data_IF_398378746593
#
_entry.id   IF_398378746593
#
_cell.length_a   1.000
_cell.length_b   1.000
_cell.length_c   1.000
_cell.angle_alpha   90.00
_cell.angle_beta   90.00
_cell.angle_gamma   90.00
#
_symmetry.space_group_name_H-M   'P 1'
#
loop_
_entity.id
_entity.type
_entity.pdbx_description
1 polymer ?
#
# COMPACT_ATOMS: atom_id res chain seq x y z
N UNK A 1 11.20 60.00 -2.87
CA UNK A 1 10.13 59.92 -2.29
C UNK A 1 9.64 58.76 -2.54
N UNK A 2 9.81 57.40 -1.66
CA UNK A 2 9.57 56.29 -1.62
C UNK A 2 8.05 56.04 -1.65
N UNK A 3 7.33 55.75 -2.73
CA UNK A 3 6.04 55.28 -2.54
C UNK A 3 5.24 54.29 -1.97
N UNK A 4 5.27 54.25 -0.54
CA UNK A 4 4.19 53.04 -0.12
C UNK A 4 3.46 52.58 -0.33
N UNK A 5 2.69 51.59 -1.82
CA UNK A 5 1.58 51.28 -2.25
C UNK A 5 1.31 50.05 -1.11
N UNK A 6 0.64 50.28 -0.02
CA UNK A 6 -0.28 49.52 0.70
C UNK A 6 -1.16 48.55 -0.26
N UNK A 7 -1.58 47.22 0.01
CA UNK A 7 -2.38 46.35 -0.18
C UNK A 7 -3.84 46.58 0.24
N UNK A 8 -4.65 46.60 -0.68
CA UNK A 8 -5.93 46.83 0.27
C UNK A 8 -6.73 45.52 0.69
N UNK A 9 -7.41 46.09 1.85
CA UNK A 9 -7.69 45.04 2.43
C UNK A 9 -8.96 44.08 1.79
N UNK A 10 -9.38 44.94 0.50
CA UNK A 10 -10.45 44.06 -0.13
C UNK A 10 -10.10 43.38 -1.11
N UNK A 11 -8.57 43.64 -1.74
CA UNK A 11 -7.88 42.80 -2.51
C UNK A 11 -7.53 41.60 -2.18
N UNK A 12 -7.18 41.99 -0.66
CA UNK A 12 -6.85 40.40 0.00
C UNK A 12 -8.13 39.61 -0.07
N UNK A 13 -9.58 40.47 0.71
CA UNK A 13 -10.29 39.40 0.53
C UNK A 13 -10.87 38.40 -0.33
N UNK A 14 -10.87 39.31 -1.45
CA UNK A 14 -10.93 38.38 -3.36
C UNK A 14 -10.44 37.39 -3.58
N UNK A 15 -8.90 37.51 -3.51
CA UNK A 15 -7.86 36.52 -3.47
C UNK A 15 -8.27 35.56 -2.68
N UNK A 16 -8.21 35.53 -1.28
CA UNK A 16 -8.67 34.46 -0.47
C UNK A 16 -9.68 33.73 -0.46
N UNK A 17 -10.72 34.60 -0.67
CA UNK A 17 -12.03 33.80 -1.22
C UNK A 17 -12.07 32.73 -2.57
N UNK A 18 -10.94 33.48 -3.53
CA UNK A 18 -11.13 32.56 -5.17
C UNK A 18 -10.20 31.31 -4.40
N UNK A 19 -9.05 31.65 -3.57
CA UNK A 19 -8.52 30.37 -3.34
C UNK A 19 -9.27 28.99 -2.99
N UNK A 20 -9.57 29.44 -1.61
CA UNK A 20 -10.82 29.13 -1.17
C UNK A 20 -11.88 27.60 -1.66
N UNK A 21 -12.31 28.83 -3.09
CA UNK A 21 -12.87 28.09 -4.20
C UNK A 21 -12.55 26.81 -4.78
N UNK A 22 -11.40 27.83 -5.33
CA UNK A 22 -10.62 26.08 -6.05
C UNK A 22 -10.32 25.09 -4.98
N UNK A 23 -9.68 25.45 -3.64
CA UNK A 23 -8.97 24.55 -2.75
C UNK A 23 -10.39 23.51 -2.20
N UNK A 24 -11.33 23.85 -2.17
CA UNK A 24 -12.90 22.80 -2.00
C UNK A 24 -12.71 22.07 -3.01
N UNK A 25 -12.87 22.31 -4.02
CA UNK A 25 -12.63 21.02 -5.31
C UNK A 25 -11.49 20.25 -5.80
N UNK A 26 -10.43 21.43 -5.05
CA UNK A 26 -9.00 20.31 -5.84
C UNK A 26 -8.45 19.05 -3.75
N UNK A 27 -8.40 19.88 -2.97
CA UNK A 27 -8.33 18.58 -1.81
C UNK A 27 -9.40 16.82 -2.39
N UNK A 28 -10.11 17.45 -2.46
CA UNK A 28 -10.85 15.57 -2.17
C UNK A 28 -10.31 14.99 -3.43
N UNK A 29 -9.78 15.92 -5.05
CA UNK A 29 -8.70 14.75 -6.08
C UNK A 29 -7.87 14.47 -5.32
N UNK A 30 -7.44 15.68 -5.04
CA UNK A 30 -6.01 15.28 -4.14
C UNK A 30 -5.89 14.38 -3.34
N UNK A 31 -6.81 14.29 -2.42
CA UNK A 31 -6.55 12.96 -1.53
C UNK A 31 -6.95 11.47 -2.40
N UNK A 32 -7.91 11.53 -3.24
CA UNK A 32 -8.01 10.15 -4.27
C UNK A 32 -6.80 9.94 -5.08
N UNK A 33 -6.00 10.68 -5.55
CA UNK A 33 -4.68 10.64 -6.36
C UNK A 33 -3.79 10.07 -5.68
N UNK A 34 -3.35 10.62 -4.04
CA UNK A 34 -3.01 9.81 -3.33
C UNK A 34 -2.77 8.34 -2.97
N UNK A 35 -4.29 8.38 -2.81
CA UNK A 35 -4.94 6.82 -2.43
C UNK A 35 -4.59 5.78 -3.35
N UNK A 36 -4.29 6.24 -4.47
CA UNK A 36 -4.13 5.30 -6.35
C UNK A 36 -2.62 5.19 -6.35
N UNK A 37 -2.07 6.25 -5.94
CA UNK A 37 -0.35 6.21 -5.67
C UNK A 37 -0.19 5.26 -4.69
N UNK A 38 -0.69 5.41 -3.46
CA UNK A 38 -0.50 4.39 -2.23
C UNK A 38 -0.91 2.83 -2.44
N UNK A 39 -1.97 2.77 -3.32
CA UNK A 39 -2.55 1.20 -3.99
C UNK A 39 -1.66 0.68 -4.99
N UNK A 40 -0.75 1.83 -5.78
CA UNK A 40 0.10 1.07 -6.94
C UNK A 40 1.15 1.06 -6.32
N UNK A 41 1.63 1.40 -5.43
CA UNK A 41 2.93 1.40 -4.24
C UNK A 41 2.76 -0.07 -3.44
N UNK A 42 1.75 -0.10 -3.31
CA UNK A 42 1.92 -1.34 -2.63
C UNK A 42 1.60 -2.74 -3.24
N UNK A 43 0.98 -2.75 -4.81
CA UNK A 43 0.61 -3.79 -5.59
C UNK A 43 2.39 -4.10 -5.98
N UNK A 44 3.39 -3.09 -6.57
CA UNK A 44 4.58 -3.03 -6.42
C UNK A 44 5.41 -3.77 -5.47
N UNK A 45 5.23 -3.31 -4.69
CA UNK A 45 5.98 -3.71 -3.35
C UNK A 45 5.37 -5.51 -3.04
N UNK A 46 4.11 -5.72 -2.94
CA UNK A 46 4.14 -7.02 -3.09
C UNK A 46 4.83 -7.96 -4.36
N UNK A 47 5.01 -7.75 -5.20
CA UNK A 47 5.38 -8.43 -6.25
C UNK A 47 7.41 -8.15 -5.63
N UNK A 48 7.21 -7.13 -5.26
CA UNK A 48 8.90 -7.06 -4.55
C UNK A 48 9.19 -8.15 -3.67
N UNK A 49 8.19 -8.23 -2.82
CA UNK A 49 8.32 -9.46 -1.62
C UNK A 49 7.99 -10.96 -2.32
N UNK A 50 7.28 -11.25 -3.50
CA UNK A 50 7.25 -12.48 -4.23
C UNK A 50 8.81 -12.47 -4.77
N UNK A 51 9.31 -11.45 -5.53
CA UNK A 51 10.66 -12.01 -6.25
C UNK A 51 11.60 -12.21 -5.22
N UNK A 52 11.51 -11.69 -3.79
CA UNK A 52 12.32 -11.67 -2.72
C UNK A 52 12.13 -13.29 -2.16
N UNK A 53 11.24 -13.27 -1.87
CA UNK A 53 11.03 -15.33 -1.68
C UNK A 53 11.20 -16.23 -2.47
N UNK A 54 10.96 -16.17 -3.97
CA UNK A 54 11.48 -16.86 -5.01
C UNK A 54 12.95 -17.41 -4.92
N UNK A 55 14.03 -15.65 -4.58
CA UNK A 55 14.98 -15.97 -3.95
C UNK A 55 15.62 -16.50 -3.30
N UNK A 56 14.99 -16.35 -1.77
CA UNK A 56 15.08 -17.05 -0.27
C UNK A 56 14.83 -18.42 -1.10
N UNK A 57 13.76 -18.71 -1.14
CA UNK A 57 13.61 -20.43 -1.86
C UNK A 57 14.89 -20.88 -1.90
N UNK A 58 15.63 -20.42 -2.81
CA UNK A 58 16.86 -21.03 -3.84
C UNK A 58 17.76 -20.83 -3.06
N UNK A 59 17.69 -19.83 -2.13
CA UNK A 59 19.30 -19.75 -1.48
C UNK A 59 19.12 -20.05 0.13
N UNK A 60 18.18 -20.26 0.63
CA UNK A 60 17.89 -20.80 2.00
C UNK A 60 17.67 -22.06 2.60
N UNK A 61 18.01 -22.94 1.28
CA UNK A 61 17.79 -23.97 1.85
C UNK A 61 15.99 -24.51 1.24
N UNK A 62 15.28 -24.06 0.42
CA UNK A 62 14.28 -24.05 0.12
C UNK A 62 13.12 -24.11 1.24
N UNK A 63 12.86 -23.05 1.91
CA UNK A 63 11.81 -22.10 2.81
C UNK A 63 11.86 -20.79 2.41
N UNK A 64 10.21 -20.73 2.61
CA UNK A 64 10.21 -19.44 2.10
C UNK A 64 10.09 -18.82 3.32
N UNK A 65 10.75 -17.44 3.18
CA UNK A 65 10.82 -16.25 4.69
C UNK A 65 9.77 -15.21 5.32
N UNK A 66 10.09 -14.52 6.57
CA UNK A 66 9.04 -14.00 7.00
C UNK A 66 9.90 -12.52 6.70
N UNK A 67 9.09 -11.10 6.53
CA UNK A 67 9.91 -9.94 6.40
C UNK A 67 10.77 -10.26 7.10
N UNK A 68 11.52 -9.99 8.21
CA UNK A 68 12.41 -10.26 9.59
C UNK A 68 13.61 -11.04 8.36
N UNK A 69 13.51 -12.10 8.12
CA UNK A 69 14.34 -12.89 7.31
C UNK A 69 14.89 -12.61 6.00
N UNK A 70 13.50 -12.37 5.19
CA UNK A 70 13.93 -11.75 3.99
C UNK A 70 15.23 -10.22 4.26
N UNK A 71 14.88 -9.70 4.98
CA UNK A 71 15.93 -8.26 5.25
C UNK A 71 17.20 -9.18 6.15
N UNK A 72 16.89 -9.83 6.76
CA UNK A 72 18.00 -10.59 7.34
C UNK A 72 19.02 -10.62 6.32
N UNK A 73 18.25 -11.53 5.07
CA UNK A 73 19.14 -11.93 4.22
C UNK A 73 19.80 -11.06 3.08
N UNK A 74 19.24 -9.90 3.10
CA UNK A 74 19.99 -8.86 2.20
C UNK A 74 18.77 -8.85 1.06
N UNK A 75 17.38 -9.61 0.89
CA UNK A 75 16.61 -9.78 0.26
C UNK A 75 15.52 -8.77 -0.31
N UNK A 76 15.49 -7.97 1.30
CA UNK A 76 14.50 -6.92 1.23
C UNK A 76 14.72 -5.78 2.13
N UNK A 77 14.26 -4.96 1.76
CA UNK A 77 15.04 -3.42 2.61
C UNK A 77 14.42 -2.97 3.95
N UNK A 78 15.28 -2.79 4.48
CA UNK A 78 14.40 -2.96 6.25
C UNK A 78 13.82 -1.99 6.37
N UNK A 79 13.21 -1.04 5.30
CA UNK A 79 11.33 -0.25 5.30
C UNK A 79 10.27 -1.39 5.28
N UNK A 80 10.86 -2.21 4.78
CA UNK A 80 9.32 -3.30 4.94
C UNK A 80 8.80 -3.84 6.33
N UNK A 81 9.62 -2.97 7.29
CA UNK A 81 8.99 -3.68 9.03
C UNK A 81 8.99 -2.46 9.74
N UNK A 82 7.69 -1.67 8.54
CA UNK A 82 7.45 -0.21 8.75
C UNK A 82 6.43 -0.15 7.53
N UNK A 83 5.53 1.00 8.01
CA UNK A 83 4.29 1.92 6.94
C UNK A 83 5.14 1.98 5.73
N UNK A 84 5.01 1.39 4.27
CA UNK A 84 5.54 2.09 3.21
C UNK A 84 4.49 2.60 2.66
N UNK A 85 4.28 4.23 2.36
CA UNK A 85 3.52 4.91 1.36
C UNK A 85 1.94 4.57 2.28
N UNK A 86 1.91 4.05 3.31
CA UNK A 86 0.73 3.99 3.92
C UNK A 86 -0.05 2.53 4.03
N UNK A 87 1.20 1.82 3.44
CA UNK A 87 0.63 -0.22 3.96
C UNK A 87 1.50 -0.67 5.05
N UNK A 88 1.07 -1.16 5.39
CA UNK A 88 2.19 -2.44 6.36
C UNK A 88 2.13 -3.39 5.44
N UNK A 89 3.57 -4.25 5.34
CA UNK A 89 3.24 -5.09 4.93
C UNK A 89 3.77 -6.52 5.90
N UNK A 90 3.46 -7.82 5.66
CA UNK A 90 3.67 -8.78 6.54
C UNK A 90 3.50 -10.43 5.49
N UNK A 91 4.53 -10.35 5.96
CA UNK A 91 4.64 -12.46 5.48
C UNK A 91 4.10 -13.26 6.53
N UNK A 92 3.03 -14.22 5.71
CA UNK A 92 2.38 -15.58 7.10
C UNK A 92 2.56 -16.20 6.54
N UNK A 93 3.00 -17.54 7.50
CA UNK A 93 2.65 -18.82 6.84
C UNK A 93 4.13 -19.23 6.38
N UNK A 94 5.56 -18.31 6.55
CA UNK A 94 6.76 -18.60 5.94
C UNK A 94 7.27 -19.82 6.32
N UNK A 95 7.81 -20.74 5.16
CA UNK A 95 7.80 -22.07 5.41
C UNK A 95 7.36 -22.85 4.47
N UNK A 96 7.35 -24.30 4.13
CA UNK A 96 7.31 -24.87 3.01
C UNK A 96 6.08 -25.68 3.46
N UNK A 97 5.28 -25.75 2.32
CA UNK A 97 5.34 -24.71 1.26
C UNK A 97 4.77 -23.99 0.58
N UNK A 98 4.30 -23.41 1.28
CA UNK A 98 3.30 -21.76 1.03
C UNK A 98 3.89 -20.86 1.83
N UNK A 99 3.38 -19.70 1.56
CA UNK A 99 3.52 -17.88 2.52
C UNK A 99 3.00 -17.40 1.43
N UNK A 100 2.69 -16.36 2.56
CA UNK A 100 1.47 -15.59 2.12
C UNK A 100 1.67 -14.14 2.35
N UNK A 101 1.89 -13.32 1.56
CA UNK A 101 2.41 -11.52 1.67
C UNK A 101 0.98 -10.68 1.92
N UNK A 102 0.79 -10.29 2.59
CA UNK A 102 -0.30 -9.34 3.08
C UNK A 102 0.70 -7.85 2.86
N UNK A 103 -0.72 -7.06 2.16
CA UNK A 103 0.05 -5.32 2.35
C UNK A 103 -1.64 -4.52 2.40
N UNK A 104 -1.74 -4.07 3.84
CA UNK A 104 -3.15 -3.53 4.56
C UNK A 104 -3.02 -2.21 4.69
N UNK A 105 -3.88 -1.12 4.16
CA UNK A 105 -3.42 0.34 4.49
C UNK A 105 -3.88 0.83 5.90
N UNK A 106 -2.63 1.89 6.39
CA UNK A 106 -2.87 1.83 7.87
C UNK A 106 -4.25 2.54 8.25
N UNK A 107 -4.57 2.96 7.03
CA UNK A 107 -6.08 4.30 7.38
C UNK A 107 -6.73 3.75 6.36
N UNK A 108 -8.17 4.11 6.14
CA UNK A 108 -8.92 3.87 5.23
C UNK A 108 -8.31 5.66 4.22
N UNK A 109 -7.75 6.63 4.98
CA UNK A 109 -7.52 7.81 4.00
C UNK A 109 -5.90 7.09 3.03
N UNK A 110 -5.10 6.19 3.49
CA UNK A 110 -3.92 5.96 3.07
C UNK A 110 -4.42 5.05 1.31
N UNK A 111 -5.25 4.23 1.82
CA UNK A 111 -6.11 3.48 0.38
C UNK A 111 -7.52 2.98 0.56
N UNK A 112 -8.08 2.29 0.07
CA UNK A 112 -9.34 1.79 0.13
C UNK A 112 -9.26 0.10 -0.06
N UNK A 113 -8.02 -0.40 -0.74
CA UNK A 113 -8.12 -1.81 -0.74
C UNK A 113 -6.90 -2.84 -0.12
N UNK A 114 -6.48 -3.66 0.40
CA UNK A 114 -5.65 -4.43 0.90
C UNK A 114 -5.68 -5.58 -0.34
N UNK A 115 -4.25 -6.12 -0.24
CA UNK A 115 -3.41 -6.61 -1.43
C UNK A 115 -3.19 -8.11 -0.95
N UNK A 116 -3.08 -9.17 -1.28
CA UNK A 116 -2.41 -10.38 -1.01
C UNK A 116 -1.91 -11.53 -2.18
N UNK A 117 -0.52 -11.79 -2.15
CA UNK A 117 -0.16 -13.05 -2.89
C UNK A 117 0.22 -13.98 -2.44
N UNK A 118 0.15 -15.26 -3.09
CA UNK A 118 0.69 -16.29 -2.40
C UNK A 118 1.76 -16.59 -3.84
N UNK A 119 2.83 -17.74 -3.01
CA UNK A 119 3.76 -18.61 -4.47
C UNK A 119 3.05 -18.54 -5.72
N UNK A 120 1.82 -18.49 -5.94
CA UNK A 120 1.39 -18.30 -7.49
C UNK A 120 1.74 -16.50 -8.26
N UNK A 121 2.15 -16.15 -7.09
CA UNK A 121 2.55 -14.52 -7.45
C UNK A 121 1.70 -14.10 -8.12
N UNK A 122 0.53 -14.33 -8.36
CA UNK A 122 -1.01 -13.58 -8.48
C UNK A 122 -1.23 -12.55 -7.45
N UNK A 123 -1.09 -11.24 -7.63
CA UNK A 123 -1.65 -9.95 -6.52
C UNK A 123 -3.29 -9.97 -6.65
N UNK A 124 -3.62 -10.46 -5.87
CA UNK A 124 -5.76 -10.47 -5.31
C UNK A 124 -5.72 -8.95 -4.27
N UNK A 125 -6.74 -8.67 -4.22
CA UNK A 125 -7.26 -7.37 -3.78
C UNK A 125 -8.13 -7.65 -2.87
N UNK A 126 -8.93 -6.81 -2.14
CA UNK A 126 -10.20 -7.03 -1.18
C UNK A 126 -10.49 -4.76 -0.56
N UNK A 127 -11.89 -5.09 -0.59
CA UNK A 127 -12.15 -3.80 0.25
C UNK A 127 -11.18 -3.97 1.73
N UNK A 128 -10.60 -3.17 2.34
CA UNK A 128 -10.09 -3.11 3.44
C UNK A 128 -11.48 -2.31 4.58
N UNK A 129 -11.71 -3.08 5.62
CA UNK A 129 -12.54 -2.76 6.43
C UNK A 129 -11.82 -2.97 7.46
N UNK A 130 -11.33 -2.02 8.36
CA UNK A 130 -10.16 -1.83 9.64
C UNK A 130 -9.70 -3.07 9.95
N UNK A 131 -8.52 -3.06 9.94
CA UNK A 131 -7.84 -4.01 10.64
C UNK A 131 -7.42 -5.50 9.95
N UNK A 132 -8.38 -6.12 9.48
CA UNK A 132 -7.93 -7.36 8.48
C UNK A 132 -8.88 -6.67 7.06
N UNK A 133 -7.84 -7.08 6.55
CA UNK A 133 -8.70 -7.41 4.85
C UNK A 133 -10.20 -8.54 5.14
N UNK A 134 -11.04 -8.03 4.65
CA UNK A 134 -12.00 -9.19 4.78
C UNK A 134 -12.76 -9.09 3.12
N UNK A 135 -12.44 -10.17 2.61
CA UNK A 135 -11.63 -11.14 2.67
C UNK A 135 -10.24 -11.31 2.63
N UNK A 136 -9.63 -10.80 3.78
CA UNK A 136 -8.19 -12.10 3.45
C UNK A 136 -9.05 -13.38 3.54
N UNK A 137 -8.56 -14.08 2.80
CA UNK A 137 -8.65 -15.74 2.63
C UNK A 137 -8.75 -16.27 4.01
N UNK A 138 -9.92 -16.76 4.16
CA UNK A 138 -10.08 -17.25 5.58
C UNK A 138 -9.01 -18.43 5.86
N UNK A 139 -9.09 -18.71 7.12
CA UNK A 139 -8.26 -19.68 8.13
C UNK A 139 -8.21 -20.86 7.35
N UNK A 140 -9.04 -21.53 5.96
CA UNK A 140 -8.92 -22.94 5.87
C UNK A 140 -9.67 -23.13 4.35
N UNK A 141 -9.30 -21.70 3.35
CA UNK A 141 -9.86 -22.16 2.06
C UNK A 141 -8.51 -22.93 1.22
N UNK A 142 -9.20 -24.08 0.60
CA UNK A 142 -8.00 -24.87 -0.31
C UNK A 142 -7.88 -23.95 -1.28
N UNK A 143 -7.10 -23.89 -2.28
CA UNK A 143 -6.72 -23.59 -3.54
C UNK A 143 -7.36 -23.49 -4.92
N UNK A 144 -8.52 -23.70 -4.69
CA UNK A 144 -9.68 -23.66 -5.76
C UNK A 144 -10.86 -23.32 -5.09
N UNK A 145 -11.10 -21.75 -4.80
CA UNK A 145 -12.24 -21.63 -4.81
C UNK A 145 -12.47 -19.84 -4.66
N UNK A 146 -13.15 -19.29 -5.13
CA UNK A 146 -13.18 -18.29 -5.15
C UNK A 146 -12.41 -16.47 -4.93
N UNK A 147 -11.79 -16.44 -6.13
CA UNK A 147 -10.46 -15.47 -5.95
C UNK A 147 -11.31 -13.74 -6.30
N UNK A 148 -10.67 -12.76 -5.27
CA UNK A 148 -11.04 -11.89 -5.06
C UNK A 148 -10.56 -11.11 -6.55
N UNK A 149 -10.83 -10.32 -7.69
CA UNK A 149 -10.67 -10.25 -8.80
C UNK A 149 -9.10 -9.90 -8.84
N UNK A 150 -7.97 -10.36 -10.10
CA UNK A 150 -7.02 -9.98 -10.54
C UNK A 150 -7.03 -8.45 -10.61
N UNK A 151 -5.72 -7.89 -9.81
CA UNK A 151 -5.14 -6.48 -10.00
C UNK A 151 -4.33 -6.66 -11.70
N UNK A 152 -5.26 -5.98 -12.53
CA UNK A 152 -4.59 -5.97 -13.59
C UNK A 152 -3.47 -4.39 -13.78
#
# INVERSE_FOLDING_TARGET
>A
MKSNRGFSLLELLIVVAIILIIATIAIPSLLRSRQAANESSAVANVRTINTAEVTYLSSAGGSYGGVAELVTAGLLDSRFTGPVSGYTFSVAGSGTPNYTVNAGPQTTNNGRFGYMSGPDAVVRYATYTSGTCSPCYPASATPNGSVGAPVQ
#
